data_IF_544825875189
#
_entry.id   IF_544825875189
#
_cell.length_a   1.000
_cell.length_b   1.000
_cell.length_c   1.000
_cell.angle_alpha   90.00
_cell.angle_beta   90.00
_cell.angle_gamma   90.00
#
_symmetry.space_group_name_H-M   'P 1'
#
loop_
_entity.id
_entity.type
_entity.pdbx_description
1 polymer ?
#
# COMPACT_ATOMS: atom_id res chain seq x y z
N UNK A 1 33.36 4.14 42.98
CA UNK A 1 32.96 2.69 42.26
C UNK A 1 33.69 3.14 40.64
N UNK A 2 32.89 3.64 39.92
CA UNK A 2 33.21 4.07 38.45
C UNK A 2 34.89 4.91 38.25
N UNK A 3 35.24 5.80 39.02
CA UNK A 3 36.25 6.65 39.16
C UNK A 3 37.38 6.19 38.92
N UNK A 4 37.64 4.96 39.81
CA UNK A 4 39.14 4.25 40.06
C UNK A 4 39.12 3.35 38.62
N UNK A 5 38.62 2.50 38.49
CA UNK A 5 38.42 1.76 37.17
C UNK A 5 39.30 2.64 35.64
N UNK A 6 38.15 3.47 35.47
CA UNK A 6 38.92 4.94 34.55
C UNK A 6 40.40 4.99 34.69
N UNK A 7 40.98 5.25 35.35
CA UNK A 7 42.31 5.44 35.71
C UNK A 7 43.17 4.15 35.32
N UNK A 8 42.89 3.07 35.06
CA UNK A 8 43.94 1.92 34.56
C UNK A 8 43.78 1.62 33.11
N UNK A 9 44.79 1.48 31.98
CA UNK A 9 44.88 1.73 30.64
C UNK A 9 44.10 0.18 30.14
N UNK A 10 43.80 -0.89 30.91
CA UNK A 10 43.00 -1.83 30.69
C UNK A 10 41.76 -1.14 30.13
N UNK A 11 41.01 -0.29 31.24
CA UNK A 11 39.74 -0.39 31.15
C UNK A 11 39.33 0.89 29.89
N UNK A 12 40.68 1.82 29.62
CA UNK A 12 40.56 2.41 28.33
C UNK A 12 40.57 1.67 26.95
N UNK A 13 41.57 0.98 26.87
CA UNK A 13 41.43 -0.39 25.85
C UNK A 13 39.69 -1.03 25.69
N UNK A 14 39.28 -1.38 27.27
CA UNK A 14 37.98 -2.12 27.34
C UNK A 14 37.14 -1.20 26.28
N UNK A 15 37.08 0.40 26.58
CA UNK A 15 36.22 1.01 26.19
C UNK A 15 36.59 1.51 24.45
N UNK A 16 37.60 1.58 24.39
CA UNK A 16 37.96 1.76 23.03
C UNK A 16 37.36 0.52 21.97
N UNK A 17 37.61 -0.77 22.57
CA UNK A 17 37.00 -1.96 21.52
C UNK A 17 35.93 -1.70 21.56
N UNK A 18 34.85 -1.96 22.50
CA UNK A 18 33.31 -1.32 22.53
C UNK A 18 32.70 -0.62 21.87
N UNK A 19 33.78 0.80 21.50
CA UNK A 19 33.26 1.74 20.68
C UNK A 19 33.85 1.36 19.38
N UNK A 20 34.55 0.54 18.88
CA UNK A 20 35.36 0.29 17.39
C UNK A 20 34.30 -0.74 17.31
N UNK A 21 33.76 -1.82 17.98
CA UNK A 21 32.67 -3.13 17.63
C UNK A 21 31.48 -1.86 17.29
N UNK A 22 30.91 -1.13 18.26
CA UNK A 22 29.85 -0.46 18.04
C UNK A 22 29.69 0.10 16.26
N UNK A 23 30.62 0.69 16.13
CA UNK A 23 30.97 1.27 14.89
C UNK A 23 30.48 0.50 13.88
N UNK A 24 31.89 -0.58 14.04
CA UNK A 24 31.47 -1.57 12.74
C UNK A 24 29.87 -2.17 12.82
N UNK A 25 29.29 -2.33 14.02
CA UNK A 25 27.58 -3.20 14.19
C UNK A 25 26.42 -2.57 12.98
N UNK A 26 27.08 -0.40 13.51
CA UNK A 26 26.21 0.51 12.66
C UNK A 26 26.64 0.34 11.45
N UNK A 27 27.62 0.45 10.80
CA UNK A 27 27.84 0.35 9.52
C UNK A 27 27.12 -0.99 8.89
N UNK A 28 27.53 -2.06 9.84
CA UNK A 28 26.99 -3.36 8.91
C UNK A 28 25.22 -3.38 9.18
N UNK A 29 24.74 -2.71 9.67
CA UNK A 29 23.49 -2.69 9.69
C UNK A 29 23.14 -1.64 8.60
N UNK A 30 23.52 -0.54 8.97
CA UNK A 30 23.62 0.68 7.20
C UNK A 30 23.32 0.14 6.33
N UNK A 31 24.43 -0.90 5.64
CA UNK A 31 24.41 -1.69 4.28
C UNK A 31 23.38 -2.96 4.38
N UNK A 32 22.81 -3.41 5.80
CA UNK A 32 21.40 -4.13 5.71
C UNK A 32 19.97 -3.55 5.56
N UNK A 33 20.12 -2.37 5.99
CA UNK A 33 19.41 -1.56 5.90
C UNK A 33 18.69 -1.18 4.27
N UNK A 34 20.09 -0.52 3.81
CA UNK A 34 19.73 -0.39 1.94
C UNK A 34 19.60 -1.51 1.41
N UNK A 35 20.25 -2.46 1.68
CA UNK A 35 19.65 -3.63 0.68
C UNK A 35 18.06 -4.05 1.03
N UNK A 36 17.81 -4.38 1.98
CA UNK A 36 16.30 -4.24 2.53
C UNK A 36 15.18 -3.69 2.02
N UNK A 37 15.70 -2.22 1.72
CA UNK A 37 14.66 -1.02 1.59
C UNK A 37 14.83 -0.87 -0.40
N UNK A 38 15.90 -1.85 -0.47
CA UNK A 38 16.18 -1.82 -2.34
C UNK A 38 15.12 -2.74 -2.46
N UNK A 39 14.93 -4.02 -1.76
CA UNK A 39 13.84 -5.16 -1.83
C UNK A 39 12.21 -4.60 -2.03
N UNK A 40 12.30 -3.73 -0.66
CA UNK A 40 11.06 -3.42 -0.26
C UNK A 40 10.63 -2.45 -1.64
N UNK A 41 11.16 -1.62 -2.10
CA UNK A 41 11.15 -0.16 -3.11
C UNK A 41 10.79 -1.29 -4.49
N UNK A 42 11.25 -2.58 -4.79
CA UNK A 42 11.24 -3.22 -6.00
C UNK A 42 9.44 -3.79 -5.85
N UNK A 43 8.98 -4.34 -4.51
CA UNK A 43 7.87 -5.23 -4.64
C UNK A 43 6.66 -4.36 -4.44
N UNK A 44 7.15 -2.72 -3.84
CA UNK A 44 6.13 -1.61 -4.01
C UNK A 44 5.89 -0.90 -5.63
N UNK A 45 7.08 -1.21 -6.05
CA UNK A 45 6.85 -0.81 -7.57
C UNK A 45 6.02 -1.67 -8.47
N UNK A 46 6.17 -2.82 -7.97
CA UNK A 46 5.23 -3.88 -8.64
C UNK A 46 3.86 -3.66 -8.76
N UNK A 47 4.04 -3.41 -7.03
CA UNK A 47 2.16 -3.21 -6.07
C UNK A 47 1.86 -2.00 -7.65
N UNK A 48 2.58 -0.64 -7.37
CA UNK A 48 1.74 0.20 -7.86
C UNK A 48 1.65 0.43 -9.68
N UNK A 49 2.39 -0.69 -10.43
CA UNK A 49 2.29 -1.19 -11.25
C UNK A 49 0.62 -1.65 -11.68
N UNK A 50 0.02 -2.91 -10.57
CA UNK A 50 -0.72 -3.72 -11.15
C UNK A 50 -2.03 -2.43 -10.21
N UNK A 51 -2.00 -1.44 -9.26
CA UNK A 51 -2.84 -0.91 -9.14
C UNK A 51 -3.35 0.29 -9.84
N UNK A 52 -2.68 0.67 -10.76
CA UNK A 52 -2.32 1.65 -11.99
C UNK A 52 -3.12 0.93 -12.96
N UNK A 53 -2.90 -0.68 -13.46
CA UNK A 53 -3.90 -1.38 -14.15
C UNK A 53 -5.11 -2.07 -13.84
N UNK A 54 -5.32 -1.85 -12.17
CA UNK A 54 -6.96 -2.54 -12.37
C UNK A 54 -7.62 -1.10 -11.99
N UNK A 55 -7.09 0.04 -11.87
CA UNK A 55 -7.63 1.36 -11.51
C UNK A 55 -8.79 2.11 -13.03
N UNK A 56 -7.57 1.55 -14.21
CA UNK A 56 -8.38 1.40 -15.62
C UNK A 56 -9.06 0.80 -16.00
N UNK A 57 -8.85 -0.53 -15.29
CA UNK A 57 -10.05 -1.65 -15.52
C UNK A 57 -11.29 -1.41 -14.65
N UNK A 58 -11.08 -0.61 -13.54
CA UNK A 58 -12.17 -0.22 -13.12
C UNK A 58 -13.08 0.79 -13.85
N UNK A 59 -12.22 2.00 -14.40
CA UNK A 59 -12.51 3.19 -15.14
C UNK A 59 -13.61 2.28 -16.50
N UNK A 60 -13.16 1.38 -17.29
CA UNK A 60 -13.55 0.93 -18.16
C UNK A 60 -14.80 0.13 -18.04
N UNK A 61 -14.93 -0.67 -17.04
CA UNK A 61 -15.88 -1.24 -16.03
C UNK A 61 -16.67 -0.33 -16.33
N UNK A 62 -16.61 1.03 -15.09
CA UNK A 62 -17.54 1.93 -15.11
C UNK A 62 -18.17 2.45 -16.09
N UNK A 63 -17.50 3.03 -17.40
CA UNK A 63 -17.92 3.18 -18.44
C UNK A 63 -19.02 2.32 -19.59
N UNK A 64 -18.82 1.09 -19.15
CA UNK A 64 -19.67 0.07 -19.55
C UNK A 64 -20.68 -0.14 -18.53
N UNK A 65 -20.43 -0.32 -17.58
CA UNK A 65 -21.48 -0.25 -16.41
C UNK A 65 -22.68 0.99 -16.60
N UNK A 66 -22.06 2.25 -17.33
CA UNK A 66 -22.98 3.55 -17.35
C UNK A 66 -24.54 2.62 -17.72
N UNK A 67 -25.44 2.90 -16.99
CA UNK A 67 -27.48 2.93 -16.96
C UNK A 67 -28.08 2.54 -18.13
N UNK A 68 -27.12 3.54 -19.11
CA UNK A 68 -27.67 3.64 -20.54
C UNK A 68 -27.44 2.17 -21.09
N UNK A 69 -26.57 1.48 -20.58
CA UNK A 69 -26.67 -0.01 -21.66
C UNK A 69 -27.93 -1.38 -20.77
N UNK A 70 -28.10 -0.86 -19.46
CA UNK A 70 -28.83 -1.87 -18.60
C UNK A 70 -30.35 -1.67 -19.28
N UNK A 71 -30.66 0.25 -19.16
CA UNK A 71 -32.25 0.38 -19.76
C UNK A 71 -32.40 0.24 -21.22
N UNK A 72 -31.27 0.24 -22.07
CA UNK A 72 -31.39 -0.43 -23.43
C UNK A 72 -31.58 -1.89 -23.76
N UNK A 73 -30.86 -2.44 -22.79
CA UNK A 73 -31.21 -4.12 -23.18
C UNK A 73 -32.50 -4.11 -22.33
N UNK A 74 -32.91 -3.81 -21.15
CA UNK A 74 -34.24 -4.13 -20.81
C UNK A 74 -35.36 -3.46 -21.40
N UNK A 75 -35.32 -2.42 -22.38
CA UNK A 75 -36.25 -1.60 -23.60
C UNK A 75 -36.41 -3.01 -24.64
N UNK A 76 -35.27 -3.72 -25.12
CA UNK A 76 -35.44 -4.29 -26.12
C UNK A 76 -35.75 -6.15 -26.07
N UNK A 77 -34.79 -6.29 -24.57
CA UNK A 77 -35.14 -8.02 -24.81
C UNK A 77 -36.68 -8.38 -23.48
N UNK A 78 -37.21 -7.05 -22.73
CA UNK A 78 -38.27 -6.85 -21.95
C UNK A 78 -39.52 -6.26 -22.63
N UNK A 79 -39.25 -5.33 -23.57
CA UNK A 79 -40.29 -5.04 -24.62
C UNK A 79 -40.92 -3.73 -22.82
N UNK A 80 -40.06 -3.21 -22.63
CA UNK A 80 -40.49 -2.47 -21.20
C UNK A 80 -41.13 -0.73 -21.81
N UNK A 81 -42.08 -0.22 -21.74
CA UNK A 81 -42.53 1.13 -22.38
C UNK A 81 -42.64 1.73 -20.66
N UNK A 82 -42.04 3.36 -20.28
CA UNK A 82 -42.23 3.92 -19.97
C UNK A 82 -43.62 4.09 -18.88
N UNK A 83 -44.01 3.94 -18.28
CA UNK A 83 -46.07 3.79 -17.54
C UNK A 83 -46.20 5.32 -17.95
N UNK A 84 -47.20 5.59 -18.35
CA UNK A 84 -47.50 6.82 -18.11
C UNK A 84 -48.02 7.08 -17.08
N UNK A 85 -47.71 8.63 -16.60
CA UNK A 85 -47.90 9.21 -15.10
C UNK A 85 -49.19 9.06 -14.10
N UNK A 86 -50.04 8.09 -15.02
CA UNK A 86 -51.25 8.20 -14.27
C UNK A 86 -51.24 6.90 -13.26
N UNK A 87 -50.45 5.98 -13.78
CA UNK A 87 -50.72 4.37 -12.99
C UNK A 87 -49.33 4.20 -11.84
N UNK A 88 -49.28 5.07 -11.25
CA UNK A 88 -48.09 4.79 -9.89
C UNK A 88 -49.24 4.58 -8.66
N UNK A 89 -49.52 2.92 -8.40
CA UNK A 89 -49.73 2.79 -7.17
C UNK A 89 -48.48 2.62 -6.08
N UNK A 90 -47.83 3.89 -5.03
CA UNK A 90 -47.01 3.47 -4.04
C UNK A 90 -48.09 2.48 -2.72
N UNK A 91 -47.46 1.44 -2.96
CA UNK A 91 -48.27 0.45 -1.31
C UNK A 91 -47.14 0.90 -0.40
N UNK A 92 -47.88 1.97 0.20
CA UNK A 92 -47.10 1.61 1.62
C UNK A 92 -47.53 0.84 2.51
N UNK A 93 -46.36 -0.34 2.87
CA UNK A 93 -47.23 -0.85 4.84
C UNK A 93 -46.64 0.01 5.58
#
# INVERSE_FOLDING_TARGET
MIRLFFSSPLGLVACFLLVVVSAVAVVSETHQTRMLFAMLQTQESERWQLQEEYSRLVLEYSTLSAPHRVSAISRSSLTMTSPDTGTIRVVTE
#
